data_IF_221569938126
#
_entry.id   IF_221569938126
#
_cell.length_a   1.000
_cell.length_b   1.000
_cell.length_c   1.000
_cell.angle_alpha   90.00
_cell.angle_beta   90.00
_cell.angle_gamma   90.00
#
_symmetry.space_group_name_H-M   'P 1'
#
loop_
_entity.id
_entity.type
_entity.pdbx_description
1 polymer ?
#
# COMPACT_ATOMS: atom_id res chain seq x y z
N UNK A 1 -10.30 5.33 -26.31
CA UNK A 1 -9.55 6.37 -25.65
C UNK A 1 -10.91 7.05 -25.47
N UNK A 2 -10.60 7.83 -24.07
CA UNK A 2 -11.77 8.14 -22.86
C UNK A 2 -12.87 8.74 -23.19
N UNK A 3 -14.38 8.46 -23.36
CA UNK A 3 -15.09 9.03 -23.56
C UNK A 3 -15.83 10.43 -22.63
N UNK A 4 -15.87 11.76 -23.48
CA UNK A 4 -16.47 12.66 -22.65
C UNK A 4 -18.25 12.38 -22.14
N UNK A 5 -18.32 12.52 -20.52
CA UNK A 5 -19.58 12.42 -20.79
C UNK A 5 -20.83 13.76 -21.25
N UNK A 6 -22.17 13.12 -21.54
CA UNK A 6 -23.07 14.27 -22.30
C UNK A 6 -23.20 15.55 -21.56
N UNK A 7 -22.98 17.12 -21.71
CA UNK A 7 -22.88 18.26 -21.28
C UNK A 7 -23.81 18.53 -20.84
N UNK A 8 -25.15 17.92 -20.35
CA UNK A 8 -26.15 18.16 -19.33
C UNK A 8 -26.12 17.37 -18.14
N UNK A 9 -24.77 16.32 -18.29
CA UNK A 9 -24.38 15.41 -16.76
C UNK A 9 -23.85 16.76 -16.25
N UNK A 10 -23.93 17.40 -14.60
CA UNK A 10 -22.98 17.73 -14.20
C UNK A 10 -21.73 17.19 -13.65
N UNK A 11 -21.78 16.19 -14.34
CA UNK A 11 -20.34 14.94 -14.04
C UNK A 11 -20.03 15.39 -15.16
N UNK A 12 -19.66 16.02 -16.20
CA UNK A 12 -18.73 16.28 -17.24
C UNK A 12 -17.51 16.87 -17.72
N UNK A 13 -17.18 17.08 -16.62
CA UNK A 13 -16.11 17.84 -16.53
C UNK A 13 -14.90 16.27 -16.44
N UNK A 14 -15.45 15.07 -15.75
CA UNK A 14 -15.05 13.92 -16.03
C UNK A 14 -15.28 13.01 -17.04
N UNK A 15 -14.46 11.82 -17.71
CA UNK A 15 -14.25 10.81 -18.35
C UNK A 15 -14.72 9.68 -18.50
N UNK A 16 -15.40 9.24 -19.34
CA UNK A 16 -15.12 7.49 -18.65
C UNK A 16 -14.21 6.91 -19.26
N UNK A 17 -13.73 6.01 -19.03
CA UNK A 17 -12.67 4.65 -19.86
C UNK A 17 -13.29 4.12 -20.72
N UNK A 18 -13.33 3.38 -22.19
CA UNK A 18 -13.80 2.84 -22.82
C UNK A 18 -13.06 1.35 -22.49
N UNK A 19 -14.02 0.13 -23.44
CA UNK A 19 -13.37 -0.87 -22.71
C UNK A 19 -11.95 -0.87 -23.35
N UNK A 20 -11.49 -0.39 -24.20
CA UNK A 20 -9.90 -0.77 -24.90
C UNK A 20 -8.99 -0.48 -23.74
N UNK A 21 -9.25 1.03 -22.98
CA UNK A 21 -8.61 0.92 -22.03
C UNK A 21 -7.92 0.29 -20.60
N UNK A 22 -9.14 -0.46 -20.57
CA UNK A 22 -8.82 -1.88 -19.91
C UNK A 22 -7.97 -2.92 -20.02
N UNK A 23 -6.85 -3.57 -19.12
CA UNK A 23 -6.27 -4.81 -19.36
C UNK A 23 -7.06 -5.83 -19.98
N UNK A 24 -8.09 -6.31 -19.33
CA UNK A 24 -9.19 -7.20 -19.88
C UNK A 24 -10.18 -5.98 -19.60
N UNK A 25 -10.97 -6.57 -21.06
CA UNK A 25 -12.38 -6.32 -21.30
C UNK A 25 -13.45 -7.02 -21.52
N UNK A 26 -14.35 -7.76 -21.52
CA UNK A 26 -15.13 -8.47 -22.56
C UNK A 26 -16.05 -7.48 -23.33
N UNK A 27 -15.93 -6.69 -23.80
CA UNK A 27 -16.44 -6.01 -25.06
C UNK A 27 -18.07 -5.38 -24.68
N UNK A 28 -18.67 -6.25 -23.57
CA UNK A 28 -20.01 -5.84 -23.57
C UNK A 28 -20.28 -4.39 -23.62
N UNK A 29 -21.49 -4.25 -24.22
CA UNK A 29 -21.63 -2.73 -23.38
C UNK A 29 -22.13 -2.55 -22.19
N UNK A 30 -21.46 -1.07 -21.69
CA UNK A 30 -21.85 -1.05 -20.03
C UNK A 30 -23.72 -0.65 -20.25
N UNK A 31 -24.46 -1.18 -19.05
CA UNK A 31 -25.65 -0.71 -19.15
C UNK A 31 -25.80 0.39 -18.53
N UNK A 32 -27.19 0.57 -19.01
CA UNK A 32 -27.68 2.10 -19.40
C UNK A 32 -27.90 2.70 -17.53
N UNK A 33 -28.00 4.00 -17.74
CA UNK A 33 -28.21 4.94 -16.48
C UNK A 33 -29.43 4.48 -15.71
N UNK A 34 -29.54 4.04 -14.69
CA UNK A 34 -30.84 3.55 -13.92
C UNK A 34 -31.13 4.48 -12.84
N UNK A 35 -30.18 4.76 -12.60
CA UNK A 35 -30.33 5.90 -10.55
C UNK A 35 -29.14 6.36 -10.41
N UNK A 36 -29.17 7.67 -11.59
CA UNK A 36 -28.39 8.48 -11.06
C UNK A 36 -28.39 9.51 -9.74
N UNK A 37 -27.34 9.42 -9.30
CA UNK A 37 -26.94 10.68 -8.34
C UNK A 37 -27.53 11.92 -8.59
N UNK A 38 -27.93 12.55 -7.32
CA UNK A 38 -28.41 14.19 -7.70
C UNK A 38 -26.84 15.19 -7.43
N UNK A 39 -26.93 16.26 -7.95
CA UNK A 39 -25.85 17.09 -8.29
C UNK A 39 -25.04 17.34 -6.31
N UNK A 40 -26.58 17.87 -5.50
CA UNK A 40 -26.09 18.07 -4.22
C UNK A 40 -24.90 16.79 -3.61
N UNK A 41 -25.68 15.95 -3.61
CA UNK A 41 -25.30 14.52 -3.16
C UNK A 41 -23.54 14.33 -3.64
N UNK A 42 -23.74 14.32 -4.95
CA UNK A 42 -22.09 13.81 -5.71
C UNK A 42 -21.42 15.17 -5.04
N UNK A 43 -21.55 16.67 -5.47
CA UNK A 43 -20.86 17.94 -4.56
C UNK A 43 -19.98 17.52 -3.43
N UNK A 44 -21.51 16.84 -2.42
CA UNK A 44 -20.94 16.99 -0.62
C UNK A 44 -19.97 15.70 -0.84
N UNK A 45 -19.81 14.70 -1.75
CA UNK A 45 -18.84 13.67 -1.97
C UNK A 45 -18.10 14.13 -2.70
N UNK A 46 -17.49 14.49 -3.76
CA UNK A 46 -16.42 14.69 -4.39
C UNK A 46 -15.82 16.24 -4.41
N UNK A 47 -16.28 17.22 -3.97
CA UNK A 47 -15.91 18.66 -3.87
C UNK A 47 -14.39 18.69 -3.25
N UNK A 48 -14.35 18.35 -1.75
CA UNK A 48 -13.77 18.61 -0.24
C UNK A 48 -12.51 17.55 -0.97
N UNK A 49 -12.83 16.06 -1.30
CA UNK A 49 -11.37 15.39 -2.10
C UNK A 49 -10.97 16.32 -3.19
N UNK A 50 -11.45 15.99 -4.31
CA UNK A 50 -10.42 17.24 -5.29
C UNK A 50 -9.89 18.10 -4.82
N UNK A 51 -10.40 19.31 -3.95
CA UNK A 51 -9.88 20.42 -3.58
C UNK A 51 -8.49 20.14 -2.85
N UNK A 52 -8.57 19.05 -2.01
CA UNK A 52 -7.59 18.08 -1.34
C UNK A 52 -6.57 17.84 -2.55
N UNK A 53 -6.77 16.64 -3.20
CA UNK A 53 -5.92 16.45 -3.97
C UNK A 53 -5.50 17.62 -5.30
N UNK A 54 -6.10 18.71 -5.82
CA UNK A 54 -5.48 19.72 -6.06
C UNK A 54 -4.57 20.20 -4.99
N UNK A 55 -4.73 21.04 -3.92
CA UNK A 55 -3.52 21.38 -2.78
C UNK A 55 -2.53 20.36 -2.89
N UNK A 56 -3.25 19.47 -2.37
CA UNK A 56 -1.60 17.81 -2.23
C UNK A 56 -0.73 18.23 -3.89
N UNK A 57 -1.21 17.73 -4.47
CA UNK A 57 -0.22 17.84 -5.83
C UNK A 57 0.69 19.01 -6.27
N UNK A 58 -0.41 20.34 -5.87
CA UNK A 58 -0.05 21.58 -5.87
C UNK A 58 1.60 21.50 -5.34
N UNK A 59 1.51 20.73 -3.54
CA UNK A 59 2.37 21.59 -2.69
C UNK A 59 3.87 20.48 -2.67
N UNK A 60 2.89 18.84 -3.34
CA UNK A 60 3.73 17.78 -2.62
C UNK A 60 3.60 16.94 -4.19
N UNK A 61 3.48 17.04 -5.45
CA UNK A 61 3.39 16.47 -6.30
C UNK A 61 4.91 15.75 -6.96
N UNK A 62 5.94 15.86 -6.38
CA UNK A 62 7.20 15.65 -6.74
C UNK A 62 7.14 14.33 -5.70
N UNK A 63 6.42 14.47 -4.72
CA UNK A 63 6.47 13.12 -3.59
C UNK A 63 5.42 11.83 -3.91
N UNK A 64 4.33 12.88 -4.09
CA UNK A 64 3.31 11.36 -4.92
C UNK A 64 3.89 10.70 -6.42
N UNK A 65 4.83 11.96 -7.28
CA UNK A 65 5.64 11.16 -8.33
C UNK A 65 6.25 9.59 -7.77
N UNK A 66 7.08 10.57 -7.03
CA UNK A 66 7.61 9.22 -6.17
C UNK A 66 7.07 8.00 -5.57
N UNK A 67 5.95 8.21 -4.94
CA UNK A 67 5.16 7.18 -4.33
C UNK A 67 4.53 5.99 -5.54
N UNK A 68 4.05 7.04 -6.72
CA UNK A 68 3.73 6.46 -8.20
C UNK A 68 4.84 5.56 -8.48
N UNK A 69 5.78 5.56 -8.76
CA UNK A 69 7.83 5.29 -9.28
C UNK A 69 7.91 4.15 -8.41
N UNK A 70 7.52 4.28 -6.93
CA UNK A 70 7.19 2.90 -6.49
C UNK A 70 6.53 2.06 -6.50
N UNK A 71 5.55 2.06 -6.95
CA UNK A 71 4.39 0.88 -7.21
C UNK A 71 4.62 0.64 -8.24
N UNK A 72 4.82 1.45 -9.57
CA UNK A 72 5.51 0.70 -10.45
C UNK A 72 6.94 -0.42 -10.54
N UNK A 73 7.59 0.15 -9.46
CA UNK A 73 8.84 -0.51 -9.04
C UNK A 73 8.71 -1.77 -8.22
N UNK A 74 7.32 -1.99 -7.39
CA UNK A 74 7.22 -2.88 -6.84
C UNK A 74 6.42 -4.19 -8.09
N UNK A 75 5.45 -3.64 -8.93
CA UNK A 75 4.84 -4.38 -9.56
C UNK A 75 5.97 -4.96 -10.49
N UNK A 76 7.35 -4.60 -10.91
CA UNK A 76 8.33 -5.15 -11.71
C UNK A 76 9.28 -6.33 -10.98
N UNK A 77 9.02 -5.80 -9.81
CA UNK A 77 9.61 -6.93 -8.62
C UNK A 77 8.33 -7.94 -8.15
N UNK A 78 7.17 -8.49 -8.53
CA UNK A 78 6.32 -9.57 -8.37
C UNK A 78 7.10 -10.44 -9.22
N UNK A 79 7.98 -11.21 -10.09
CA UNK A 79 9.03 -11.29 -10.53
C UNK A 79 8.42 -12.44 -11.82
N UNK A 80 8.55 -13.88 -12.56
CA UNK A 80 8.07 -14.03 -13.53
C UNK A 80 6.41 -14.63 -13.53
N UNK A 81 5.88 -13.77 -14.66
CA UNK A 81 4.25 -14.38 -14.50
C UNK A 81 3.45 -15.72 -14.45
N UNK A 82 4.27 -16.81 -15.48
CA UNK A 82 4.47 -18.01 -15.51
C UNK A 82 4.71 -18.94 -14.52
N UNK A 83 5.64 -18.93 -13.42
CA UNK A 83 6.08 -19.32 -12.38
C UNK A 83 5.72 -18.97 -10.80
N UNK A 84 4.70 -18.56 -10.71
CA UNK A 84 4.71 -18.06 -9.26
C UNK A 84 4.88 -18.51 -8.60
N UNK A 85 6.26 -18.12 -7.30
CA UNK A 85 6.30 -18.58 -6.28
C UNK A 85 4.97 -18.15 -4.70
N UNK A 86 4.92 -18.73 -3.84
CA UNK A 86 4.19 -18.47 -2.92
C UNK A 86 3.74 -16.84 -2.51
N UNK A 87 5.42 -16.50 -2.60
CA UNK A 87 4.71 -14.88 -2.33
C UNK A 87 3.90 -13.77 -3.04
N UNK A 88 4.32 -14.03 -4.75
CA UNK A 88 3.32 -13.91 -5.92
C UNK A 88 1.99 -13.37 -5.67
N UNK A 89 1.31 -14.01 -5.48
CA UNK A 89 -0.06 -13.21 -4.75
C UNK A 89 -0.15 -12.31 -4.26
N UNK A 90 0.31 -12.19 -2.83
CA UNK A 90 0.56 -11.38 -1.84
C UNK A 90 1.04 -10.08 -2.15
N UNK A 91 2.22 -10.52 -3.15
CA UNK A 91 2.75 -8.81 -3.54
C UNK A 91 2.33 -8.30 -4.32
N UNK A 92 1.05 -8.85 -5.21
CA UNK A 92 -0.30 -8.24 -5.92
C UNK A 92 -1.20 -7.55 -5.28
N UNK A 93 -1.85 -8.10 -4.22
CA UNK A 93 -2.90 -7.91 -3.18
C UNK A 93 -2.25 -6.48 -2.35
N UNK A 94 -1.25 -6.59 -2.07
CA UNK A 94 0.15 -5.80 -1.39
C UNK A 94 0.14 -4.55 -2.58
N UNK A 95 0.20 -4.79 -3.82
CA UNK A 95 0.10 -3.50 -4.31
C UNK A 95 -1.23 -3.00 -4.26
N UNK A 96 -1.93 -3.47 -4.86
CA UNK A 96 -3.75 -2.92 -4.41
C UNK A 96 -3.31 -1.83 -3.28
N UNK A 97 -2.95 -2.52 -2.58
CA UNK A 97 -3.36 -1.84 -0.97
C UNK A 97 -2.58 -0.64 -1.19
N UNK A 98 -1.11 -0.32 -2.09
CA UNK A 98 -0.21 0.63 -2.04
C UNK A 98 -1.10 1.88 -3.02
N UNK A 99 -1.81 1.50 -4.15
CA UNK A 99 -2.23 2.07 -4.82
C UNK A 99 -3.21 2.81 -4.40
N UNK A 100 -4.00 1.70 -3.45
CA UNK A 100 -5.21 2.88 -2.96
C UNK A 100 -4.71 3.55 -1.83
N UNK A 101 -3.53 3.43 -0.76
CA UNK A 101 -3.14 4.01 0.12
C UNK A 101 -2.67 5.52 -0.48
N UNK A 102 -1.91 5.61 -1.80
CA UNK A 102 -1.20 6.60 -2.73
C UNK A 102 -2.18 7.25 -2.95
N UNK A 103 -3.75 6.62 -3.27
CA UNK A 103 -4.99 7.48 -3.88
C UNK A 103 -5.80 8.62 -2.55
N UNK A 104 -5.50 7.67 -1.54
CA UNK A 104 -6.46 8.18 -0.07
C UNK A 104 -5.55 9.16 0.47
N UNK A 105 -4.19 8.94 0.39
CA UNK A 105 -3.26 10.07 0.55
C UNK A 105 -3.17 11.56 -0.21
N UNK A 106 -3.51 11.30 -1.54
CA UNK A 106 -3.44 12.68 -2.36
C UNK A 106 -5.07 13.16 -1.97
N UNK A 107 -6.37 12.36 -1.77
CA UNK A 107 -7.56 12.93 -1.05
C UNK A 107 -7.83 13.14 0.29
N UNK A 108 -6.34 13.19 0.68
CA UNK A 108 -6.57 13.77 1.85
C UNK A 108 -7.10 12.75 3.42
N UNK A 109 -7.59 11.77 3.01
CA UNK A 109 -7.70 9.90 3.43
C UNK A 109 -6.77 9.42 4.57
N UNK A 110 -5.92 10.29 5.05
CA UNK A 110 -4.43 9.95 5.71
C UNK A 110 -4.62 8.56 6.44
N UNK A 111 -5.78 8.57 7.34
CA UNK A 111 -5.83 7.51 8.42
C UNK A 111 -6.08 6.03 7.34
N UNK A 112 -7.02 6.02 6.78
CA UNK A 112 -7.14 5.10 5.24
C UNK A 112 -6.28 4.72 4.49
N UNK A 113 -5.39 5.77 4.18
CA UNK A 113 -3.92 5.67 3.68
C UNK A 113 -3.05 4.57 3.77
N UNK A 114 -3.19 4.89 5.78
CA UNK A 114 -1.97 4.43 6.86
C UNK A 114 -2.66 3.29 7.07
N UNK A 115 -4.02 2.61 6.87
CA UNK A 115 -4.35 1.81 6.98
C UNK A 115 -4.11 0.67 6.01
N UNK A 116 -4.60 1.24 4.81
CA UNK A 116 -3.86 0.54 3.68
C UNK A 116 -2.36 -0.38 3.41
N UNK A 117 -1.47 0.85 3.75
CA UNK A 117 -0.29 0.71 4.01
C UNK A 117 0.00 -0.72 5.35
N UNK A 118 -0.63 -0.87 6.43
CA UNK A 118 -0.59 -1.62 7.78
C UNK A 118 -1.15 -2.99 6.62
N UNK A 119 -2.06 -3.23 6.06
CA UNK A 119 -2.98 -4.39 5.59
C UNK A 119 -1.54 -4.69 4.36
N UNK A 120 -1.29 -3.91 3.52
CA UNK A 120 -0.08 -4.45 2.77
C UNK A 120 1.41 -4.87 3.39
N UNK A 121 2.01 -4.81 4.49
CA UNK A 121 2.54 -4.92 5.19
C UNK A 121 2.47 -6.67 5.74
N UNK A 122 0.84 -6.68 5.89
CA UNK A 122 0.63 -7.38 6.40
C UNK A 122 0.80 -9.25 5.33
N UNK A 123 -0.12 -8.71 4.12
CA UNK A 123 0.20 -8.95 2.93
C UNK A 123 1.44 -10.26 2.69
N UNK A 124 2.59 -8.66 2.50
CA UNK A 124 3.86 -8.99 2.37
C UNK A 124 4.14 -10.12 3.44
N UNK A 125 4.59 -9.96 4.79
CA UNK A 125 4.81 -10.73 5.75
C UNK A 125 4.07 -12.17 5.68
N UNK A 126 2.82 -12.53 5.28
CA UNK A 126 2.11 -13.30 4.90
C UNK A 126 3.08 -14.43 3.74
N UNK A 127 2.83 -13.98 2.89
CA UNK A 127 3.64 -14.31 1.48
C UNK A 127 5.05 -14.56 1.73
N UNK A 128 6.04 -13.98 2.33
CA UNK A 128 7.25 -14.34 3.08
C UNK A 128 7.28 -15.40 3.71
N UNK A 129 6.46 -14.95 4.86
CA UNK A 129 6.14 -16.68 5.97
C UNK A 129 6.05 -18.16 5.05
N UNK A 130 4.96 -17.58 4.06
CA UNK A 130 4.58 -19.37 2.74
C UNK A 130 5.80 -19.29 2.19
N UNK A 131 6.21 -18.37 1.65
CA UNK A 131 7.50 -18.39 0.48
C UNK A 131 8.45 -19.43 1.37
N UNK A 132 8.32 -18.81 2.25
CA UNK A 132 9.98 -20.10 3.57
C UNK A 132 9.15 -21.03 4.09
N UNK A 133 7.99 -21.43 3.83
CA UNK A 133 7.39 -22.35 4.49
C UNK A 133 6.36 -23.01 3.67
N UNK A 134 5.80 -23.65 2.51
CA UNK A 134 4.63 -23.61 1.43
C UNK A 134 3.83 -24.84 2.03
N UNK A 135 4.46 -25.77 3.08
CA UNK A 135 3.60 -26.71 3.46
C UNK A 135 3.48 -26.60 4.74
N UNK A 136 3.64 -25.27 5.45
CA UNK A 136 3.15 -25.44 6.96
C UNK A 136 1.57 -25.15 6.53
N UNK A 137 1.09 -25.98 7.84
CA UNK A 137 -0.69 -26.41 7.95
C UNK A 137 -1.53 -24.82 7.69
N UNK A 138 -1.16 -24.11 8.66
CA UNK A 138 -1.79 -22.91 9.30
C UNK A 138 -1.54 -22.20 7.37
N UNK A 139 -0.55 -22.24 6.90
CA UNK A 139 -0.46 -20.95 5.91
C UNK A 139 -1.67 -21.72 4.21
N UNK A 140 -1.67 -23.11 4.22
CA UNK A 140 -2.62 -24.24 3.42
C UNK A 140 -3.64 -23.81 4.12
N UNK A 141 -4.31 -23.69 5.04
CA UNK A 141 -5.21 -23.33 5.76
C UNK A 141 -6.25 -21.90 5.37
N UNK A 142 -5.18 -20.99 5.75
CA UNK A 142 -5.33 -19.86 5.21
C UNK A 142 -5.77 -19.79 3.93
N UNK A 143 -4.86 -20.04 2.73
CA UNK A 143 -5.29 -20.30 1.55
C UNK A 143 -6.53 -20.50 1.42
N UNK A 144 -7.17 -21.42 1.48
CA UNK A 144 -8.49 -22.25 1.70
C UNK A 144 -9.02 -21.93 2.44
N UNK A 145 -8.92 -20.54 3.06
CA UNK A 145 -9.65 -19.69 3.72
C UNK A 145 -10.47 -20.50 5.12
N UNK A 146 -9.95 -21.25 6.17
CA UNK A 146 -10.39 -22.01 6.72
C UNK A 146 -9.60 -21.45 8.10
N UNK A 147 -8.40 -20.28 8.36
CA UNK A 147 -7.78 -20.34 8.96
C UNK A 147 -7.51 -18.96 8.84
N UNK A 148 -7.35 -18.08 9.92
CA UNK A 148 -7.07 -16.77 10.09
C UNK A 148 -5.56 -16.38 10.63
N UNK A 149 -4.47 -16.26 9.41
CA UNK A 149 -3.11 -16.25 9.24
C UNK A 149 -2.96 -14.51 9.89
N UNK A 150 -2.15 -13.74 10.75
CA UNK A 150 -1.88 -12.85 10.96
C UNK A 150 -0.40 -12.77 11.24
N UNK A 151 0.08 -11.05 10.92
CA UNK A 151 1.25 -10.52 10.16
C UNK A 151 2.14 -11.32 11.95
N UNK A 152 1.84 -11.21 13.32
CA UNK A 152 2.06 -11.32 14.51
C UNK A 152 2.92 -12.82 14.53
N UNK A 153 1.93 -14.01 14.13
CA UNK A 153 1.93 -15.42 13.91
C UNK A 153 3.66 -15.27 13.12
N UNK A 154 3.52 -14.77 11.87
CA UNK A 154 4.40 -15.22 10.99
C UNK A 154 5.86 -14.46 11.44
N UNK A 155 5.94 -13.17 12.00
CA UNK A 155 7.08 -13.20 12.44
C UNK A 155 7.49 -13.43 13.81
N UNK A 156 6.81 -13.91 14.21
CA UNK A 156 7.10 -14.85 15.57
C UNK A 156 8.01 -16.18 15.36
N UNK A 157 7.87 -16.65 13.96
CA UNK A 157 8.18 -18.45 13.70
C UNK A 157 9.19 -17.94 12.36
N UNK A 158 9.00 -16.96 12.24
CA UNK A 158 10.39 -16.22 11.31
C UNK A 158 11.26 -15.64 12.65
N UNK A 159 11.07 -15.41 13.18
CA UNK A 159 12.40 -14.68 14.43
C UNK A 159 12.75 -16.48 15.15
N UNK A 160 11.95 -16.86 15.42
CA UNK A 160 12.61 -18.14 15.81
C UNK A 160 13.29 -19.03 15.05
N UNK A 161 13.15 -19.13 13.37
CA UNK A 161 13.73 -19.90 12.28
C UNK A 161 14.86 -19.08 12.10
N UNK A 162 15.56 -17.53 12.36
CA UNK A 162 16.60 -17.21 12.22
C UNK A 162 17.44 -16.71 13.24
N UNK A 163 16.75 -17.39 14.73
CA UNK A 163 17.87 -17.53 15.89
C UNK A 163 19.39 -17.81 15.76
N UNK A 164 20.02 -16.73 16.19
CA UNK A 164 21.87 -17.10 16.25
C UNK A 164 22.21 -16.60 14.37
N UNK A 165 21.11 -16.35 13.53
CA UNK A 165 21.53 -15.86 12.22
C UNK A 165 21.62 -14.69 12.15
N UNK A 166 22.34 -14.01 11.03
CA UNK A 166 23.06 -12.64 10.51
C UNK A 166 21.03 -11.43 10.26
N UNK A 167 20.13 -12.27 10.31
CA UNK A 167 18.84 -11.34 9.98
C UNK A 167 18.07 -11.47 11.17
N UNK A 168 18.32 -12.44 12.35
CA UNK A 168 17.53 -12.05 13.04
C UNK A 168 17.03 -10.88 13.66
N UNK A 169 18.12 -9.99 13.68
CA UNK A 169 17.42 -8.62 14.29
C UNK A 169 16.30 -8.01 13.56
N UNK A 170 16.15 -8.29 12.32
CA UNK A 170 14.88 -7.98 11.86
C UNK A 170 13.46 -8.28 12.44
N UNK A 171 13.43 -9.73 12.60
CA UNK A 171 12.41 -10.12 12.96
C UNK A 171 11.91 -10.15 14.65
N UNK A 172 12.82 -9.27 15.60
CA UNK A 172 12.88 -9.12 16.90
C UNK A 172 11.77 -8.63 17.38
N UNK A 173 11.02 -8.93 18.91
CA UNK A 173 10.51 -8.02 19.09
C UNK A 173 11.15 -5.98 19.43
N UNK A 174 10.76 -4.63 18.83
CA UNK A 174 11.54 -3.33 19.29
C UNK A 174 12.19 -3.75 17.56
N UNK A 175 12.58 -4.67 16.89
CA UNK A 175 12.69 -3.72 15.42
C UNK A 175 12.07 -3.21 14.91
N UNK A 176 12.63 -2.62 14.01
CA UNK A 176 11.71 -1.87 12.47
C UNK A 176 10.79 -2.65 11.96
N UNK A 177 10.66 -3.64 11.82
CA UNK A 177 9.39 -4.01 11.18
C UNK A 177 8.53 -4.08 12.27
N UNK A 178 8.87 -4.63 13.53
CA UNK A 178 7.97 -4.88 14.56
C UNK A 178 7.13 -3.59 14.48
N UNK A 179 8.30 -2.54 14.89
CA UNK A 179 7.80 -1.21 15.54
C UNK A 179 7.05 -0.52 14.78
N UNK A 180 7.37 -0.89 13.28
CA UNK A 180 6.44 -0.12 12.24
C UNK A 180 5.22 -0.61 12.19
N UNK A 181 4.97 -1.86 12.07
CA UNK A 181 3.59 -2.70 11.89
C UNK A 181 2.75 -1.89 13.15
N UNK A 182 3.32 -1.76 14.79
CA UNK A 182 2.55 -1.35 15.89
C UNK A 182 2.26 -0.44 15.67
N UNK A 183 3.10 0.75 14.85
CA UNK A 183 2.92 1.99 14.74
C UNK A 183 1.17 2.15 13.87
N UNK A 184 1.53 1.44 12.30
CA UNK A 184 0.32 2.01 11.67
C UNK A 184 -0.76 1.16 12.04
N UNK A 185 -1.07 -0.31 12.67
CA UNK A 185 -2.21 -0.82 13.72
C UNK A 185 -2.80 0.41 14.69
N UNK A 186 -2.41 0.70 14.84
CA UNK A 186 -3.02 2.88 15.76
C UNK A 186 -3.80 2.98 15.06
N UNK A 187 -3.80 3.23 13.85
CA UNK A 187 -4.31 4.06 12.83
C UNK A 187 -5.66 3.22 12.11
N UNK A 188 -5.41 1.64 12.39
CA UNK A 188 -6.38 0.92 11.97
C UNK A 188 -7.22 0.51 12.87
N UNK A 189 -7.20 0.82 14.08
CA UNK A 189 -8.03 0.58 15.59
C UNK A 189 -8.45 1.72 16.41
N UNK A 190 -7.78 2.78 15.16
CA UNK A 190 -8.49 4.30 15.61
C UNK A 190 -8.12 4.53 17.11
N UNK A 191 -6.99 4.44 17.63
CA UNK A 191 -6.67 4.69 18.85
C UNK A 191 -6.70 6.17 18.76
N UNK A 192 -6.45 6.60 20.44
CA UNK A 192 -6.75 8.23 20.46
C UNK A 192 -5.25 8.95 19.70
N UNK A 193 -5.73 9.92 18.77
CA UNK A 193 -5.18 10.61 17.96
C UNK A 193 -4.60 10.19 16.82
N UNK A 194 -5.40 9.28 16.66
CA UNK A 194 -4.92 8.26 14.93
C UNK A 194 -6.29 8.18 14.49
N UNK A 195 -7.29 9.08 14.40
CA UNK A 195 -8.81 9.18 13.79
C UNK A 195 -7.88 10.03 12.53
N UNK A 196 -9.37 9.96 11.73
CA UNK A 196 -9.30 10.74 10.61
C UNK A 196 -9.27 13.03 11.23
N UNK A 197 -10.49 12.58 12.18
CA UNK A 197 -10.72 14.09 12.61
C UNK A 197 -9.81 14.78 13.52
N UNK A 198 -8.54 13.37 14.38
CA UNK A 198 -7.43 13.86 14.68
C UNK A 198 -6.29 14.42 13.95
N UNK A 199 -6.19 13.72 12.40
CA UNK A 199 -5.42 14.22 11.42
C UNK A 199 -5.68 15.08 10.72
N UNK A 200 -7.10 15.48 10.83
CA UNK A 200 -7.55 16.80 9.49
C UNK A 200 -7.25 18.16 10.99
N UNK A 201 -7.84 18.08 11.87
CA UNK A 201 -8.50 18.72 13.00
C UNK A 201 -9.68 20.07 12.39
N UNK A 202 -10.53 18.81 11.66
CA UNK A 202 -11.56 18.96 10.56
C UNK A 202 -12.81 18.10 11.03
N UNK A 203 -13.69 18.81 10.26
CA UNK A 203 -14.95 17.27 9.88
C UNK A 203 -15.21 17.05 8.98
N UNK A 204 -13.98 16.85 7.92
CA UNK A 204 -13.87 16.54 6.59
C UNK A 204 -12.00 16.76 6.18
N UNK A 205 -12.07 15.49 4.80
CA UNK A 205 -10.60 15.65 4.36
C UNK A 205 -10.36 17.52 4.24
N UNK A 206 -9.13 17.50 4.81
CA UNK A 206 -8.66 18.85 4.31
C UNK A 206 -6.86 18.44 4.16
N UNK A 207 -6.39 19.54 2.92
CA UNK A 207 -4.74 19.28 2.48
C UNK A 207 -4.39 19.67 4.39
N UNK A 208 -3.43 19.00 5.04
CA UNK A 208 -2.58 18.89 6.31
C UNK A 208 -1.46 18.40 5.72
N UNK A 209 -0.77 19.35 6.07
CA UNK A 209 0.85 19.17 5.42
C UNK A 209 1.80 18.23 6.48
N UNK A 210 0.99 18.25 7.79
CA UNK A 210 2.22 17.52 8.70
C UNK A 210 1.28 16.07 8.55
N UNK A 211 0.24 16.33 8.72
CA UNK A 211 -0.53 14.13 8.43
C UNK A 211 -0.01 13.78 6.92
N UNK A 212 0.21 14.68 6.07
CA UNK A 212 0.74 14.19 4.71
C UNK A 212 1.95 13.74 4.98
N UNK A 213 2.72 14.57 5.56
CA UNK A 213 4.58 14.25 5.76
C UNK A 213 4.64 12.83 6.84
N UNK A 214 3.78 12.88 7.46
CA UNK A 214 3.82 11.57 8.48
C UNK A 214 3.26 10.40 7.39
N UNK A 215 2.20 10.25 6.24
CA UNK A 215 1.86 9.60 5.71
C UNK A 215 2.87 8.99 4.68
N UNK A 216 3.52 10.10 4.11
CA UNK A 216 4.26 9.95 3.47
C UNK A 216 5.46 9.17 3.96
N UNK A 217 5.98 9.54 5.38
CA UNK A 217 7.08 8.58 5.99
C UNK A 217 6.77 7.09 6.22
N UNK A 218 5.38 7.05 6.64
CA UNK A 218 4.65 5.62 6.67
C UNK A 218 5.25 4.91 5.05
N UNK A 219 4.86 5.86 4.41
CA UNK A 219 5.09 4.85 2.55
C UNK A 219 6.55 4.32 2.51
N UNK A 220 7.51 5.49 2.95
CA UNK A 220 8.95 5.15 2.67
C UNK A 220 9.25 3.52 3.61
N UNK A 221 8.88 3.90 4.55
CA UNK A 221 9.20 2.78 5.31
C UNK A 221 8.31 1.06 5.47
N UNK A 222 7.40 1.29 5.12
CA UNK A 222 6.46 0.44 4.52
C UNK A 222 7.04 -0.51 3.43
N UNK A 223 7.44 0.25 2.10
CA UNK A 223 8.23 -0.29 1.31
C UNK A 223 9.62 -0.28 1.67
N UNK A 224 10.04 -0.23 2.48
CA UNK A 224 11.80 -0.04 3.12
C UNK A 224 11.17 -1.27 3.69
N UNK A 225 10.82 -2.00 4.51
CA UNK A 225 10.52 -3.43 5.51
C UNK A 225 10.14 -4.54 4.18
N UNK A 226 8.65 -4.08 3.51
CA UNK A 226 8.32 -5.20 2.40
C UNK A 226 9.53 -5.44 1.36
N UNK A 227 10.11 -4.64 1.20
CA UNK A 227 11.41 -5.02 0.15
C UNK A 227 12.64 -5.88 1.28
N UNK A 228 12.62 -5.99 2.14
CA UNK A 228 13.37 -6.63 2.86
C UNK A 228 12.94 -7.78 3.43
N UNK A 229 11.92 -8.29 3.30
CA UNK A 229 10.49 -9.04 3.35
C UNK A 229 10.98 -10.16 1.85
N UNK A 230 10.76 -9.32 1.07
CA UNK A 230 11.11 -9.94 -0.10
C UNK A 230 12.28 -10.43 -0.42
N UNK A 231 13.32 -9.89 -0.42
CA UNK A 231 14.70 -10.01 -0.30
C UNK A 231 14.80 -11.39 0.60
N UNK A 232 14.21 -11.53 2.30
CA UNK A 232 14.39 -12.88 2.46
C UNK A 232 13.85 -14.27 2.29
N UNK A 233 12.47 -13.99 1.44
CA UNK A 233 12.13 -14.66 0.73
C UNK A 233 12.84 -15.52 -0.63
N UNK A 234 13.23 -14.28 -1.32
CA UNK A 234 13.98 -14.14 -2.66
C UNK A 234 15.35 -14.09 -2.35
N UNK A 235 16.04 -14.77 -2.10
CA UNK A 235 17.71 -14.25 -1.79
C UNK A 235 18.06 -13.81 -2.84
N UNK A 236 17.71 -14.24 -4.33
CA UNK A 236 18.58 -13.53 -5.45
C UNK A 236 17.77 -12.19 -5.88
N UNK A 237 16.81 -11.49 -5.41
CA UNK A 237 15.90 -10.41 -5.31
C UNK A 237 16.90 -9.13 -5.63
N UNK A 238 17.22 -8.58 -6.76
CA UNK A 238 18.34 -7.31 -6.67
C UNK A 238 17.31 -6.18 -5.90
N UNK A 239 17.88 -5.31 -5.94
CA UNK A 239 17.77 -3.76 -5.18
C UNK A 239 16.94 -3.02 -6.62
N UNK A 240 15.76 -2.82 -6.23
CA UNK A 240 14.96 -2.09 -7.28
C UNK A 240 15.71 -0.81 -7.57
N UNK A 241 15.45 -0.26 -8.77
CA UNK A 241 16.11 0.79 -9.67
C UNK A 241 16.05 1.99 -9.41
N UNK A 242 14.68 2.53 -9.18
CA UNK A 242 14.56 3.32 -9.27
C UNK A 242 14.00 4.20 -7.29
N UNK A 243 13.73 3.33 -6.53
CA UNK A 243 13.31 3.30 -5.06
C UNK A 243 14.84 3.96 -4.59
N UNK A 244 15.83 4.72 -5.33
CA UNK A 244 16.54 5.79 -4.50
C UNK A 244 15.65 6.39 -3.62
N UNK A 245 14.71 6.76 -3.56
CA UNK A 245 14.27 7.33 -2.12
C UNK A 245 13.86 6.76 -1.13
N UNK A 246 13.67 5.73 -0.61
CA UNK A 246 13.87 4.48 0.21
C UNK A 246 14.99 4.95 1.31
N UNK A 247 16.32 5.53 0.40
CA UNK A 247 17.22 5.28 1.09
C UNK A 247 17.87 6.62 1.25
N UNK A 248 17.11 7.95 1.64
CA UNK A 248 17.52 8.99 1.83
C UNK A 248 17.82 10.08 2.77
N UNK A 249 17.12 9.26 4.26
CA UNK A 249 16.58 10.27 5.48
C UNK A 249 16.41 9.51 6.66
N UNK A 250 16.96 7.66 6.47
CA UNK A 250 16.34 7.69 8.07
C UNK A 250 18.19 6.17 8.21
N UNK A 251 18.94 6.54 9.10
CA UNK A 251 19.88 5.63 9.65
C UNK A 251 19.93 4.29 9.53
N UNK A 252 18.51 4.06 10.19
CA UNK A 252 17.96 2.51 10.86
C UNK A 252 17.85 1.67 9.37
N UNK A 253 16.79 2.39 8.88
CA UNK A 253 16.32 1.94 6.83
C UNK A 253 17.57 1.49 6.29
N UNK A 254 18.30 3.12 6.30
CA UNK A 254 19.48 2.99 5.21
C UNK A 254 20.45 1.81 5.55
N UNK A 255 20.81 1.44 7.16
CA UNK A 255 21.71 0.01 7.83
C UNK A 255 21.23 -1.01 7.29
N UNK A 256 19.54 -1.11 7.79
CA UNK A 256 18.87 -2.40 7.16
C UNK A 256 18.85 -3.11 5.96
N UNK A 257 18.60 -1.95 4.69
CA UNK A 257 19.12 -2.27 3.16
C UNK A 257 20.56 -2.59 3.39
N UNK A 258 21.55 -1.82 3.68
CA UNK A 258 22.90 -2.01 3.31
C UNK A 258 23.26 -3.18 3.95
N UNK A 259 22.69 -4.02 5.04
CA UNK A 259 22.65 -5.41 5.22
C UNK A 259 22.40 -6.81 4.46
N UNK A 260 21.50 -6.27 3.48
CA UNK A 260 20.88 -7.26 3.08
C UNK A 260 21.20 -7.51 1.75
N UNK A 261 21.50 -6.33 0.81
CA UNK A 261 21.59 -6.27 -0.06
C UNK A 261 23.20 -5.83 -1.02
N UNK A 262 24.16 -5.53 0.24
CA UNK A 262 25.52 -5.52 0.13
C UNK A 262 26.26 -7.10 0.53
#
# INVERSE_FOLDING_TARGET
MTKPLPNNDFRATRYILEPDEFALSNDSPDPSTSDKIDSSTWSGIVDLPDDVAIRTSDHHGTNIRNLYTLWGDWLNSLGKLRNHDELFSCMLDASDCFQCATFELLHGFYRSSISNLRTGLELVMIGTFGNLYPTNINYIEWKNDSYELGYSYCRKKLEKKYENQKIEWMFKDGALLHLTYKELCKYTHSRPNASDAALWSSNGPIYDKDAFAKTYEFFLLVYSVAYLLVKVARPNFSKPKRCKILFKSQSDRLRAFNLLFN
#
